data_IF_168299602514
#
_entry.id   IF_168299602514
#
_cell.length_a   1.000
_cell.length_b   1.000
_cell.length_c   1.000
_cell.angle_alpha   90.00
_cell.angle_beta   90.00
_cell.angle_gamma   90.00
#
_symmetry.space_group_name_H-M   'P 1'
#
loop_
_entity.id
_entity.type
_entity.pdbx_description
1 polymer ?
#
# COMPACT_ATOMS: atom_id res chain seq x y z
N UNK A 1 -29.55 8.70 -13.60
CA UNK A 1 -28.89 7.83 -14.64
C UNK A 1 -27.95 6.77 -13.59
N UNK A 2 -28.13 6.09 -14.17
CA UNK A 2 -26.97 4.99 -13.59
C UNK A 2 -26.35 3.89 -14.44
N UNK A 3 -25.04 4.61 -14.66
CA UNK A 3 -23.76 4.35 -15.78
C UNK A 3 -22.64 5.14 -15.76
N UNK A 4 -21.81 5.18 -14.81
CA UNK A 4 -20.53 5.41 -14.96
C UNK A 4 -19.43 4.46 -14.95
N UNK A 5 -18.89 4.12 -16.74
CA UNK A 5 -17.81 3.08 -16.08
C UNK A 5 -17.23 2.98 -14.64
N UNK A 6 -16.70 1.88 -14.38
CA UNK A 6 -15.84 1.60 -13.53
C UNK A 6 -14.73 2.21 -13.49
N UNK A 7 -14.30 3.63 -13.48
CA UNK A 7 -13.21 4.19 -13.94
C UNK A 7 -12.02 3.20 -13.80
N UNK A 8 -10.76 2.87 -14.59
CA UNK A 8 -9.85 2.73 -14.27
C UNK A 8 -9.18 3.18 -13.08
N UNK A 9 -9.41 4.41 -12.79
CA UNK A 9 -8.96 5.03 -11.49
C UNK A 9 -9.81 4.57 -10.45
N UNK A 10 -11.08 4.01 -10.43
CA UNK A 10 -12.21 3.68 -9.44
C UNK A 10 -11.24 2.15 -8.75
N UNK A 11 -10.79 0.73 -9.69
CA UNK A 11 -10.27 -0.08 -9.82
C UNK A 11 -9.30 0.39 -8.66
N UNK A 12 -8.03 1.29 -9.59
CA UNK A 12 -6.72 1.54 -8.77
C UNK A 12 -6.93 2.06 -7.30
N UNK A 13 -7.45 2.77 -6.87
CA UNK A 13 -7.91 3.33 -5.74
C UNK A 13 -8.88 2.11 -4.47
N UNK A 14 -9.14 1.15 -5.52
CA UNK A 14 -10.02 0.28 -4.62
C UNK A 14 -8.86 -0.79 -4.17
N UNK A 15 -8.02 -1.19 -5.52
CA UNK A 15 -6.55 -1.48 -4.70
C UNK A 15 -5.61 -1.27 -4.38
N UNK A 16 -5.60 -0.22 -3.54
CA UNK A 16 -4.69 0.67 -3.01
C UNK A 16 -5.21 0.78 -2.04
N UNK A 17 -6.39 0.69 -1.43
CA UNK A 17 -7.16 0.73 -0.23
C UNK A 17 -6.86 -0.86 0.49
N UNK A 18 -7.00 -1.93 -0.03
CA UNK A 18 -6.67 -2.99 0.32
C UNK A 18 -5.53 -3.42 0.38
N UNK A 19 -4.66 -2.79 -0.24
CA UNK A 19 -3.09 -2.97 -0.11
C UNK A 19 -2.66 -2.40 1.38
N UNK A 20 -3.39 -1.06 1.58
CA UNK A 20 -3.12 -0.06 3.16
C UNK A 20 -3.79 -1.32 4.17
N UNK A 21 -5.07 -1.61 3.95
CA UNK A 21 -5.28 -2.72 4.82
C UNK A 21 -4.31 -3.85 4.91
N UNK A 22 -4.24 -4.20 3.97
CA UNK A 22 -3.34 -5.54 4.15
C UNK A 22 -2.06 -5.24 4.84
N UNK A 23 -1.27 -4.00 5.07
CA UNK A 23 -0.36 -3.42 5.97
C UNK A 23 -0.43 -3.47 7.42
N UNK A 24 -1.95 -2.92 7.80
CA UNK A 24 -2.76 -2.68 8.90
C UNK A 24 -2.54 -4.39 9.37
N UNK A 25 -3.27 -4.80 8.68
CA UNK A 25 -3.52 -6.66 9.10
C UNK A 25 -1.88 -7.05 9.31
N UNK A 26 -0.62 -6.99 8.60
CA UNK A 26 0.53 -7.32 8.81
C UNK A 26 1.26 -7.24 10.39
N UNK A 27 0.60 -5.58 10.46
CA UNK A 27 1.12 -4.61 11.57
C UNK A 27 0.52 -5.64 12.92
N UNK A 28 -0.85 -6.00 13.10
CA UNK A 28 -1.53 -6.73 14.09
C UNK A 28 -1.15 -8.16 13.97
N UNK A 29 -0.63 -8.52 13.06
CA UNK A 29 -0.12 -10.09 13.19
C UNK A 29 -1.22 -11.16 12.35
N UNK A 30 -2.15 -10.29 11.72
CA UNK A 30 -2.69 -11.14 11.00
C UNK A 30 -2.79 -11.36 9.58
N UNK A 31 -2.07 -12.17 9.44
CA UNK A 31 -1.00 -12.41 8.26
C UNK A 31 -2.20 -13.13 7.05
N UNK A 32 -2.72 -14.16 7.07
CA UNK A 32 -4.17 -14.56 6.46
C UNK A 32 -4.98 -13.52 5.59
N UNK A 33 -5.54 -12.30 6.81
CA UNK A 33 -6.29 -11.89 6.55
C UNK A 33 -5.18 -10.32 5.39
N UNK A 34 -3.97 -10.33 5.66
CA UNK A 34 -3.20 -9.18 5.02
C UNK A 34 -3.38 -10.04 3.38
N UNK A 35 -2.89 -11.39 3.25
CA UNK A 35 -2.89 -12.23 2.00
C UNK A 35 -3.82 -12.34 1.16
N UNK A 36 -4.91 -12.15 1.98
CA UNK A 36 -6.67 -12.06 1.43
C UNK A 36 -6.92 -10.46 0.84
N UNK A 37 -6.25 -10.09 1.27
CA UNK A 37 -6.86 -8.68 0.51
C UNK A 37 -5.23 -7.88 -0.43
N UNK A 38 -4.03 -8.63 -0.27
CA UNK A 38 -2.98 -8.13 -1.55
C UNK A 38 -3.68 -9.47 -2.51
N UNK A 39 -4.41 -10.42 -2.36
CA UNK A 39 -4.56 -11.21 -3.78
C UNK A 39 -6.02 -10.41 -4.22
N UNK A 40 -6.73 -10.01 -3.36
CA UNK A 40 -7.58 -9.09 -4.02
C UNK A 40 -7.45 -7.66 -4.83
N UNK A 41 -6.61 -6.93 -4.47
CA UNK A 41 -6.04 -5.85 -4.70
C UNK A 41 -5.18 -6.20 -5.79
N UNK A 42 -4.59 -7.03 -5.84
CA UNK A 42 -4.17 -7.65 -7.13
C UNK A 42 -4.66 -7.72 -8.22
N UNK A 43 -6.04 -8.60 -8.08
CA UNK A 43 -6.77 -8.52 -9.25
C UNK A 43 -7.68 -7.41 -9.78
N UNK A 44 -7.51 -6.48 -9.00
CA UNK A 44 -8.05 -5.16 -9.20
C UNK A 44 -7.14 -4.25 -10.15
N UNK A 45 -6.15 -4.15 -9.74
CA UNK A 45 -4.64 -3.31 -9.93
C UNK A 45 -3.66 -3.50 -9.70
N UNK A 46 -3.03 -4.74 -9.96
CA UNK A 46 -0.97 -4.71 -9.84
C UNK A 46 -0.41 -3.48 -9.21
N UNK A 47 -0.89 -2.54 -9.95
CA UNK A 47 0.40 -1.29 -10.01
C UNK A 47 -0.10 -0.61 -9.07
N UNK A 48 -1.16 -0.30 -8.36
CA UNK A 48 -1.74 0.26 -6.91
C UNK A 48 -0.67 -0.02 -5.84
N UNK A 49 -0.26 -1.64 -5.93
CA UNK A 49 0.56 -2.38 -5.31
C UNK A 49 1.56 -1.77 -5.18
N UNK A 50 2.38 -1.55 -5.68
CA UNK A 50 4.06 -1.14 -6.58
C UNK A 50 4.23 0.45 -6.11
N UNK A 51 3.04 1.31 -6.07
CA UNK A 51 3.24 2.51 -5.54
C UNK A 51 3.33 2.55 -4.36
N UNK A 52 2.72 1.91 -3.47
CA UNK A 52 2.41 1.65 -1.80
C UNK A 52 4.14 1.07 -1.70
N UNK A 53 4.53 0.01 -2.44
CA UNK A 53 6.40 -0.58 -1.97
C UNK A 53 6.91 0.89 -2.66
N UNK A 54 6.84 1.29 -3.43
CA UNK A 54 7.79 3.35 -3.68
C UNK A 54 7.25 4.10 -2.53
N UNK A 55 6.00 4.27 -2.29
CA UNK A 55 6.13 5.36 -1.49
C UNK A 55 6.71 4.79 -0.18
N UNK A 56 6.89 3.20 0.45
CA UNK A 56 7.37 2.90 1.57
C UNK A 56 9.13 2.97 1.07
N UNK A 57 9.42 2.41 0.54
CA UNK A 57 10.84 2.78 -0.20
C UNK A 57 11.37 4.09 -0.13
N UNK A 58 10.44 5.38 -0.50
CA UNK A 58 10.38 6.38 -0.26
C UNK A 58 11.09 6.81 1.10
N UNK A 59 9.87 6.52 2.12
CA UNK A 59 9.64 6.96 3.45
C UNK A 59 10.85 6.38 4.09
N UNK A 60 11.02 5.21 3.76
CA UNK A 60 12.44 4.17 4.24
C UNK A 60 13.61 4.80 3.87
N UNK A 61 13.84 5.39 2.52
CA UNK A 61 15.19 6.02 1.87
C UNK A 61 15.41 7.68 2.49
N UNK A 62 14.49 7.99 3.27
CA UNK A 62 14.53 9.60 3.38
C UNK A 62 15.03 10.12 4.63
N UNK A 63 15.71 9.39 5.05
CA UNK A 63 16.53 9.38 6.49
C UNK A 63 17.84 8.91 6.79
N UNK A 64 18.84 8.92 6.05
CA UNK A 64 20.45 8.47 6.07
C UNK A 64 21.20 9.04 7.35
N UNK A 65 20.14 10.25 7.59
CA UNK A 65 20.87 11.38 8.82
C UNK A 65 20.74 11.32 10.30
N UNK A 66 19.47 10.44 10.56
CA UNK A 66 18.80 10.73 12.01
C UNK A 66 19.85 9.81 12.81
N UNK A 67 20.96 9.63 12.44
CA UNK A 67 22.37 9.39 13.24
C UNK A 67 23.46 10.36 13.66
N UNK A 68 23.23 11.60 13.23
CA UNK A 68 24.23 12.65 13.37
C UNK A 68 23.66 13.32 14.58
N UNK A 69 22.84 13.44 15.28
CA UNK A 69 23.86 14.40 16.45
C UNK A 69 23.11 13.59 18.16
N UNK A 70 24.67 13.01 18.61
CA UNK A 70 25.27 13.34 19.91
C UNK A 70 26.45 13.31 19.96
N UNK A 71 26.28 15.37 20.24
CA UNK A 71 27.97 15.38 20.50
C UNK A 71 28.47 14.71 21.61
N UNK A 72 29.92 14.36 21.50
CA UNK A 72 30.81 13.59 22.73
C UNK A 72 30.80 14.62 23.54
#
# INVERSE_FOLDING_TARGET
>A
MPNDPKRPDDAHEAARDLGEQALDDLAHGRERAADRHIRQAKRLDPGALKEIVEDLEEDAGSNPDAVKDRPG
#
